data_IF_112350401068
#
_entry.id   IF_112350401068
#
_cell.length_a   1.000
_cell.length_b   1.000
_cell.length_c   1.000
_cell.angle_alpha   90.00
_cell.angle_beta   90.00
_cell.angle_gamma   90.00
#
_symmetry.space_group_name_H-M   'P 1'
#
loop_
_entity.id
_entity.type
_entity.pdbx_description
1 polymer ?
#
# COMPACT_ATOMS: atom_id res chain seq x y z
N UNK A 1 -15.23 2.61 -7.02
CA UNK A 1 -13.74 2.86 -7.11
C UNK A 1 -13.61 3.64 -8.31
N UNK A 2 -12.46 4.86 -8.21
CA UNK A 2 -12.21 5.36 -9.45
C UNK A 2 -11.16 4.94 -10.42
N UNK A 3 -10.34 4.19 -9.63
CA UNK A 3 -9.41 3.62 -10.30
C UNK A 3 -8.75 2.66 -9.64
N UNK A 4 -7.62 1.89 -9.90
CA UNK A 4 -6.20 1.08 -9.49
C UNK A 4 -5.13 1.23 -10.50
N UNK A 5 -3.86 1.28 -9.11
CA UNK A 5 -2.82 0.76 -9.95
C UNK A 5 -1.97 -0.01 -9.26
N UNK A 6 -1.04 -0.48 -10.24
CA UNK A 6 -0.50 -2.03 -10.07
C UNK A 6 0.57 -1.97 -10.80
N UNK A 7 1.83 -1.75 -10.00
CA UNK A 7 3.37 -2.40 -10.78
C UNK A 7 4.11 -3.24 -9.90
N UNK A 8 5.06 -4.33 -10.84
CA UNK A 8 5.85 -5.14 -10.12
C UNK A 8 7.14 -4.43 -10.36
N UNK A 9 7.43 -4.79 -9.20
CA UNK A 9 9.45 -4.10 -9.28
C UNK A 9 10.12 -5.06 -9.13
N UNK A 10 10.78 -5.08 -10.51
CA UNK A 10 12.49 -5.67 -10.39
C UNK A 10 13.66 -5.60 -9.26
N UNK A 11 13.42 -6.51 -8.27
CA UNK A 11 14.00 -6.32 -7.14
C UNK A 11 15.52 -6.46 -7.21
N UNK A 12 16.23 -5.31 -6.61
CA UNK A 12 17.85 -5.35 -7.19
C UNK A 12 18.64 -5.39 -5.89
N UNK A 13 19.68 -5.93 -5.57
CA UNK A 13 20.68 -6.03 -4.44
C UNK A 13 21.32 -4.66 -4.46
N UNK A 14 22.42 -4.04 -2.69
CA UNK A 14 22.89 -2.99 -2.92
C UNK A 14 23.97 -2.64 -4.06
N UNK A 15 24.11 -3.32 -4.83
CA UNK A 15 24.89 -3.09 -5.84
C UNK A 15 24.41 -2.98 -7.09
N UNK A 16 23.25 -2.88 -7.17
CA UNK A 16 22.39 -2.87 -8.35
C UNK A 16 22.52 -4.46 -9.67
N UNK A 17 22.38 -5.28 -8.78
CA UNK A 17 22.39 -6.42 -9.54
C UNK A 17 21.36 -7.20 -9.02
N UNK A 18 20.51 -7.67 -9.93
CA UNK A 18 18.82 -8.52 -10.05
C UNK A 18 19.12 -9.72 -8.81
N UNK A 19 17.98 -9.55 -8.56
CA UNK A 19 18.19 -10.79 -6.99
C UNK A 19 16.86 -11.33 -7.17
N UNK A 20 16.91 -12.77 -6.71
CA UNK A 20 16.24 -13.97 -6.98
C UNK A 20 15.69 -13.94 -5.93
N UNK A 21 14.09 -14.00 -6.35
CA UNK A 21 13.12 -14.21 -5.38
C UNK A 21 13.30 -15.62 -4.31
N UNK A 22 13.16 -14.98 -3.15
CA UNK A 22 13.05 -16.24 -2.27
C UNK A 22 11.50 -17.03 -2.18
N UNK A 23 11.62 -18.24 -2.64
CA UNK A 23 10.59 -19.20 -2.45
C UNK A 23 9.83 -18.80 -1.41
N UNK A 24 9.73 -18.08 -0.74
CA UNK A 24 9.17 -18.08 0.99
C UNK A 24 8.49 -16.72 0.24
N UNK A 25 8.93 -15.87 -0.41
CA UNK A 25 7.68 -14.30 -1.00
C UNK A 25 7.27 -14.77 -2.19
N UNK A 26 7.30 -16.05 -2.82
CA UNK A 26 6.19 -16.46 -4.27
C UNK A 26 5.42 -16.83 -2.80
N UNK A 27 5.44 -17.66 -2.39
CA UNK A 27 4.42 -18.72 -1.52
C UNK A 27 3.89 -17.40 -0.95
N UNK A 28 3.80 -16.24 -0.22
CA UNK A 28 3.68 -14.99 0.75
C UNK A 28 2.74 -14.68 0.03
N UNK A 29 3.24 -13.66 -1.66
CA UNK A 29 2.82 -12.63 -2.48
C UNK A 29 1.72 -13.62 -3.37
N UNK A 30 2.41 -14.38 -3.83
CA UNK A 30 2.07 -14.70 -4.83
C UNK A 30 2.71 -14.59 -6.37
N UNK A 31 3.99 -13.68 -6.03
CA UNK A 31 4.36 -13.09 -7.17
C UNK A 31 6.13 -14.52 -7.90
N UNK A 32 5.95 -14.57 -8.86
CA UNK A 32 6.74 -15.31 -9.75
C UNK A 32 8.03 -14.65 -10.33
N UNK A 33 8.94 -15.13 -10.41
CA UNK A 33 10.04 -14.95 -11.35
C UNK A 33 9.37 -14.65 -12.84
N UNK A 34 8.85 -15.45 -13.14
CA UNK A 34 8.17 -14.92 -14.44
C UNK A 34 7.08 -13.68 -14.19
N UNK A 35 6.22 -13.37 -13.71
CA UNK A 35 5.95 -12.74 -13.61
C UNK A 35 6.74 -11.04 -13.27
N UNK A 36 8.00 -11.35 -12.84
CA UNK A 36 8.77 -9.90 -12.94
C UNK A 36 9.48 -9.58 -13.78
N UNK A 37 10.01 -10.65 -14.76
CA UNK A 37 10.57 -10.77 -16.28
C UNK A 37 9.73 -10.31 -17.15
N UNK A 38 8.50 -10.46 -16.99
CA UNK A 38 7.49 -10.89 -18.19
C UNK A 38 6.67 -9.20 -18.06
N UNK A 39 6.41 -8.61 -16.89
CA UNK A 39 6.06 -7.61 -16.04
C UNK A 39 6.55 -6.55 -15.27
N UNK A 40 7.43 -7.08 -14.90
CA UNK A 40 8.52 -5.92 -13.78
C UNK A 40 9.49 -5.27 -14.84
N UNK A 41 9.07 -3.62 -13.62
CA UNK A 41 9.76 -2.88 -14.14
C UNK A 41 11.00 -1.66 -13.03
N UNK A 42 11.68 -0.88 -13.49
CA UNK A 42 12.45 -0.21 -12.65
C UNK A 42 11.66 0.50 -11.33
N UNK A 43 11.96 0.56 -10.15
CA UNK A 43 11.93 0.95 -9.41
C UNK A 43 11.51 3.16 -9.38
N UNK A 44 12.45 3.30 -10.35
CA UNK A 44 12.14 4.42 -10.63
C UNK A 44 10.54 4.60 -11.65
N UNK A 45 10.64 4.11 -12.48
CA UNK A 45 9.35 3.50 -13.10
C UNK A 45 8.05 3.92 -12.74
N UNK A 46 8.25 2.69 -12.03
CA UNK A 46 7.05 2.19 -10.91
C UNK A 46 6.95 3.39 -9.92
N UNK A 47 7.68 4.19 -9.83
CA UNK A 47 7.43 5.47 -8.31
C UNK A 47 6.88 6.66 -9.29
N UNK A 48 7.57 6.95 -10.41
CA UNK A 48 7.00 7.70 -11.75
C UNK A 48 5.58 7.45 -12.33
N UNK A 49 5.05 6.06 -11.93
CA UNK A 49 3.88 5.54 -12.64
C UNK A 49 2.44 5.43 -11.32
N UNK A 50 3.28 5.51 -10.50
CA UNK A 50 2.34 5.88 -9.22
C UNK A 50 2.03 7.04 -8.57
N UNK A 51 3.11 8.08 -9.22
CA UNK A 51 2.93 9.45 -8.84
C UNK A 51 2.03 9.74 -9.50
N UNK A 52 2.34 9.77 -10.98
CA UNK A 52 0.97 10.11 -12.10
C UNK A 52 0.18 9.53 -12.10
N UNK A 53 -0.41 8.29 -11.38
CA UNK A 53 -1.55 7.69 -11.34
C UNK A 53 -2.42 8.28 -10.02
N UNK A 54 -1.48 9.21 -9.04
CA UNK A 54 -2.03 9.67 -7.51
C UNK A 54 -2.46 10.95 -7.96
N UNK A 55 -2.06 11.50 -8.93
CA UNK A 55 -2.35 13.16 -9.55
C UNK A 55 -2.01 14.24 -8.36
N UNK A 56 -1.05 13.96 -7.55
CA UNK A 56 -0.73 15.02 -6.58
C UNK A 56 -1.73 14.33 -5.10
N UNK A 57 -2.89 13.57 -4.81
CA UNK A 57 -3.05 13.11 -4.21
C UNK A 57 -2.08 12.13 -2.72
N UNK A 58 -2.81 12.29 -1.64
CA UNK A 58 -2.32 11.65 -0.29
C UNK A 58 -2.00 10.34 -0.34
N UNK A 59 -0.91 9.43 0.00
CA UNK A 59 -0.91 8.05 -0.03
C UNK A 59 -1.50 7.83 1.63
N UNK A 60 -2.07 6.65 1.68
CA UNK A 60 -2.71 6.35 3.09
C UNK A 60 -2.13 4.66 3.24
N UNK A 61 -1.61 4.61 3.77
CA UNK A 61 -0.57 3.29 4.34
C UNK A 61 -1.00 2.62 5.61
N UNK A 62 -1.27 1.74 5.67
CA UNK A 62 -1.51 0.44 7.04
C UNK A 62 0.49 0.55 7.46
N UNK A 63 0.87 1.48 7.61
CA UNK A 63 1.84 1.40 8.71
C UNK A 63 3.00 2.73 8.21
N UNK A 64 4.21 2.99 7.86
CA UNK A 64 5.09 3.81 7.30
C UNK A 64 5.55 3.36 5.96
N UNK A 65 4.79 3.33 5.13
CA UNK A 65 5.29 2.64 3.71
C UNK A 65 6.90 3.83 2.98
N UNK A 66 6.45 4.99 3.60
CA UNK A 66 7.23 6.09 2.84
C UNK A 66 8.67 6.00 3.82
N UNK A 67 9.05 5.53 4.84
CA UNK A 67 9.92 5.45 5.45
C UNK A 67 10.77 3.62 5.20
N UNK A 68 9.79 2.86 5.51
CA UNK A 68 9.99 1.46 5.28
C UNK A 68 10.22 1.07 3.77
N UNK A 69 9.50 1.42 3.24
CA UNK A 69 9.86 1.09 1.84
C UNK A 69 10.57 2.09 0.90
N UNK A 70 9.63 3.29 0.60
CA UNK A 70 9.80 3.78 -0.42
C UNK A 70 11.36 4.83 -0.53
N UNK A 71 11.76 4.97 0.67
CA UNK A 71 12.70 5.51 1.19
C UNK A 71 13.98 4.41 1.24
N UNK A 72 14.05 3.62 1.68
CA UNK A 72 15.19 2.10 2.34
C UNK A 72 14.95 2.13 0.30
N UNK A 73 14.03 1.71 -0.41
CA UNK A 73 14.47 1.01 -1.89
C UNK A 73 15.11 2.22 -2.54
N UNK A 74 14.55 3.38 -2.49
CA UNK A 74 15.51 4.58 -3.16
C UNK A 74 17.14 4.66 -3.13
N UNK A 75 17.12 4.33 -1.64
CA UNK A 75 18.22 4.45 -0.97
C UNK A 75 19.28 3.66 -1.49
N UNK A 76 18.71 2.43 -1.26
CA UNK A 76 19.52 0.80 -1.94
C UNK A 76 19.33 0.66 -3.44
N UNK A 77 19.07 1.83 -3.89
CA UNK A 77 19.08 2.07 -5.75
C UNK A 77 19.71 2.49 -5.88
N UNK A 78 20.10 3.85 -4.95
CA UNK A 78 20.67 4.83 -5.62
C UNK A 78 20.07 5.84 -6.27
N UNK A 79 18.73 5.94 -6.31
CA UNK A 79 17.73 6.97 -7.11
C UNK A 79 17.62 8.09 -6.35
N UNK A 80 16.91 9.15 -6.56
CA UNK A 80 16.28 9.91 -5.41
C UNK A 80 14.47 10.06 -5.26
N UNK A 81 14.23 10.08 -4.61
CA UNK A 81 13.11 9.69 -4.03
C UNK A 81 12.01 10.75 -4.95
N UNK A 82 11.29 9.81 -5.81
CA UNK A 82 10.04 11.17 -6.68
C UNK A 82 9.12 11.77 -6.06
N UNK A 83 8.84 11.17 -4.82
CA UNK A 83 7.38 11.65 -4.10
C UNK A 83 7.64 11.81 -2.54
N UNK A 84 7.56 13.18 -2.34
CA UNK A 84 7.61 13.77 -1.35
C UNK A 84 7.46 12.65 -0.01
N UNK A 85 8.22 13.20 0.89
CA UNK A 85 7.33 11.89 2.74
C UNK A 85 5.95 12.35 3.22
N UNK A 86 5.96 13.85 3.12
CA UNK A 86 4.55 14.88 3.34
C UNK A 86 3.13 14.43 2.10
N UNK A 87 3.50 13.87 1.37
CA UNK A 87 2.66 13.06 0.72
C UNK A 87 1.79 11.81 1.21
N UNK A 88 2.74 11.13 2.30
CA UNK A 88 2.21 9.79 2.95
C UNK A 88 1.34 10.18 4.11
N UNK A 89 0.51 9.08 4.61
CA UNK A 89 0.41 9.83 5.95
C UNK A 89 -0.30 7.62 6.37
N UNK A 90 -0.38 7.20 7.54
CA UNK A 90 -1.02 6.34 8.38
C UNK A 90 -2.36 6.29 8.39
N UNK A 91 -2.96 5.73 7.82
CA UNK A 91 -4.09 5.28 7.95
C UNK A 91 -4.97 4.64 9.00
N UNK A 92 -4.12 4.54 9.84
CA UNK A 92 -4.41 3.94 11.17
C UNK A 92 -4.91 5.33 12.01
N UNK A 93 -4.11 6.33 11.81
CA UNK A 93 -5.14 8.19 12.29
C UNK A 93 -6.47 7.76 12.01
N UNK A 94 -7.01 7.49 10.24
CA UNK A 94 -8.27 7.56 10.04
C UNK A 94 -9.17 6.46 10.83
N UNK A 95 -8.72 5.17 10.71
CA UNK A 95 -9.27 4.13 11.71
C UNK A 95 -9.43 4.18 12.86
N UNK A 96 -8.39 5.01 14.09
CA UNK A 96 -8.56 5.73 15.40
C UNK A 96 -9.51 6.51 15.13
N UNK A 97 -9.56 7.71 14.68
CA UNK A 97 -10.59 8.67 14.40
C UNK A 97 -12.14 8.58 14.27
N UNK A 98 -12.19 7.40 13.44
CA UNK A 98 -13.33 6.32 13.15
C UNK A 98 -13.93 5.99 14.43
N UNK A 99 -13.20 5.41 15.51
CA UNK A 99 -13.74 5.01 16.85
C UNK A 99 -13.23 3.33 16.58
N UNK A 100 -12.56 3.21 15.88
CA UNK A 100 -11.43 1.65 16.05
C UNK A 100 -10.77 1.56 17.17
N UNK A 101 -11.10 0.75 18.25
CA UNK A 101 -10.11 0.03 19.31
C UNK A 101 -9.12 0.06 19.30
N UNK A 102 -7.92 0.25 19.92
CA UNK A 102 -6.65 0.37 19.86
C UNK A 102 -6.13 -1.12 19.55
N UNK A 103 -6.62 -2.04 20.22
CA UNK A 103 -6.34 -3.54 20.64
C UNK A 103 -7.14 -4.04 19.56
N UNK A 104 -7.70 -3.26 18.67
CA UNK A 104 -8.12 -4.09 17.62
C UNK A 104 -7.28 -3.56 16.39
N UNK A 105 -6.90 -2.95 16.58
CA UNK A 105 -5.95 -2.01 15.56
C UNK A 105 -4.58 -2.54 15.71
N UNK A 106 -4.62 -3.29 16.76
CA UNK A 106 -2.87 -3.48 17.07
C UNK A 106 -2.97 -5.33 16.24
N UNK A 107 -4.48 -5.73 16.20
CA UNK A 107 -4.26 -7.13 16.27
C UNK A 107 -5.15 -7.27 14.22
N UNK A 108 -5.17 -6.30 13.39
CA UNK A 108 -6.17 -6.46 12.39
C UNK A 108 -4.78 -5.77 11.34
N UNK A 109 -4.70 -6.93 10.60
CA UNK A 109 -3.76 -6.27 9.49
C UNK A 109 -4.77 -5.66 8.30
N UNK A 110 -3.92 -4.74 7.38
CA UNK A 110 -4.91 -3.96 5.95
C UNK A 110 -5.67 -5.09 5.30
N UNK A 111 -5.28 -6.10 5.01
CA UNK A 111 -5.79 -7.16 4.51
C UNK A 111 -7.10 -7.68 4.88
N UNK A 112 -7.60 -7.38 6.25
CA UNK A 112 -8.53 -7.88 6.92
C UNK A 112 -9.31 -7.12 7.59
N UNK A 113 -9.20 -5.71 7.25
CA UNK A 113 -9.96 -4.76 7.50
C UNK A 113 -11.45 -4.89 7.15
N UNK A 114 -11.85 -4.55 6.20
CA UNK A 114 -12.78 -5.24 5.58
C UNK A 114 -13.52 -5.90 6.12
N UNK A 115 -13.12 -7.04 6.10
CA UNK A 115 -13.98 -8.36 6.89
C UNK A 115 -13.80 -8.21 8.19
N UNK A 116 -12.98 -7.00 9.07
CA UNK A 116 -13.31 -6.44 10.40
C UNK A 116 -15.04 -5.90 10.45
N UNK A 117 -14.83 -4.78 9.66
CA UNK A 117 -15.90 -4.05 9.35
C UNK A 117 -17.22 -4.84 8.42
N UNK A 118 -17.41 -5.95 8.41
CA UNK A 118 -18.63 -6.75 7.55
C UNK A 118 -18.75 -6.30 6.43
N UNK A 119 -17.98 -5.76 5.81
CA UNK A 119 -17.94 -4.91 4.42
C UNK A 119 -18.14 -6.02 3.22
N UNK A 120 -19.14 -5.88 2.66
CA UNK A 120 -19.28 -6.44 1.41
C UNK A 120 -18.04 -6.46 0.07
N UNK A 121 -17.30 -7.49 0.10
CA UNK A 121 -16.18 -7.10 -1.65
C UNK A 121 -15.87 -8.39 -1.94
N UNK A 122 -15.75 -8.47 -3.23
CA UNK A 122 -14.70 -9.47 -3.61
C UNK A 122 -13.51 -10.04 -2.90
N UNK A 123 -14.06 -11.73 -3.35
CA UNK A 123 -12.15 -12.19 -2.20
C UNK A 123 -11.27 -11.36 -2.28
N UNK A 124 -10.30 -11.49 -1.43
CA UNK A 124 -8.99 -10.86 -1.46
C UNK A 124 -7.81 -11.13 -0.85
N UNK A 125 -7.17 -11.28 -1.69
CA UNK A 125 -5.55 -12.10 -1.08
C UNK A 125 -4.68 -11.64 -0.29
N UNK A 126 -4.50 -12.01 0.95
CA UNK A 126 -3.65 -11.64 1.85
C UNK A 126 -2.24 -11.69 1.20
N UNK A 127 -1.39 -10.82 1.31
CA UNK A 127 0.09 -9.95 0.68
C UNK A 127 0.37 -10.25 -0.56
N UNK A 128 -1.54 -9.58 -1.46
CA UNK A 128 -1.38 -8.84 -2.51
C UNK A 128 -1.43 -7.34 -2.13
N UNK A 129 -0.35 -6.38 -2.55
CA UNK A 129 -0.48 -5.34 -2.22
C UNK A 129 -1.50 -4.30 -2.64
N UNK A 130 -2.20 -5.01 -3.76
CA UNK A 130 -3.06 -3.98 -4.52
C UNK A 130 -4.61 -4.60 -3.49
N UNK A 131 -4.77 -5.78 -3.18
CA UNK A 131 -6.06 -6.58 -2.60
C UNK A 131 -6.06 -5.48 -0.96
N UNK A 132 -4.45 -5.52 -0.10
CA UNK A 132 -4.56 -5.17 0.30
C UNK A 132 -4.80 -3.60 0.61
N UNK A 133 -4.53 -2.41 -0.20
CA UNK A 133 -5.26 -1.49 -0.53
C UNK A 133 -6.38 -1.64 -0.51
N UNK A 134 -6.91 -2.28 -1.51
CA UNK A 134 -8.28 -2.49 -1.30
C UNK A 134 -9.35 -2.48 -0.36
N UNK A 135 -9.00 -3.69 0.34
CA UNK A 135 -9.41 -3.91 1.25
C UNK A 135 -9.46 -2.37 2.70
N UNK A 136 -8.17 -1.58 2.68
CA UNK A 136 -8.41 -0.55 3.72
C UNK A 136 -9.32 0.29 2.45
N UNK A 137 -9.43 0.45 1.74
CA UNK A 137 -10.21 1.79 0.53
C UNK A 137 -11.61 1.13 0.91
N UNK A 138 -12.30 -0.21 0.63
CA UNK A 138 -13.36 -0.70 0.95
C UNK A 138 -13.75 0.23 2.62
N UNK A 139 -13.11 -0.04 3.55
CA UNK A 139 -13.24 -0.03 4.82
C UNK A 139 -13.40 1.46 5.36
N UNK A 140 -12.54 2.69 4.40
CA UNK A 140 -12.45 3.82 4.48
C UNK A 140 -14.11 4.77 4.15
N UNK A 141 -14.52 3.66 2.90
CA UNK A 141 -15.77 3.81 2.05
C UNK A 141 -17.11 3.70 2.97
N UNK A 142 -17.05 2.73 3.71
CA UNK A 142 -18.14 2.13 4.49
C UNK A 142 -18.01 3.46 6.01
N UNK A 143 -16.83 3.52 6.22
CA UNK A 143 -16.67 4.57 7.07
C UNK A 143 -17.23 5.53 6.88
N UNK A 144 -16.99 6.27 5.88
CA UNK A 144 -17.22 7.53 5.38
C UNK A 144 -19.41 7.46 5.56
N UNK A 145 -19.59 6.62 4.59
CA UNK A 145 -21.01 6.20 4.28
C UNK A 145 -21.77 5.63 5.62
N UNK A 146 -21.27 5.49 6.51
CA UNK A 146 -22.00 5.03 7.84
C UNK A 146 -21.46 6.63 8.94
N UNK A 147 -21.06 7.60 8.38
CA UNK A 147 -20.50 9.09 8.86
C UNK A 147 -20.03 8.41 10.35
N UNK A 148 -19.18 7.05 10.35
CA UNK A 148 -18.33 7.01 11.58
C UNK A 148 -17.11 7.69 11.26
N UNK A 149 -16.84 8.36 9.95
CA UNK A 149 -15.25 9.05 9.46
C UNK A 149 -15.90 10.24 9.05
N UNK A 150 -15.43 11.45 9.29
CA UNK A 150 -15.41 12.45 8.29
C UNK A 150 -15.02 12.71 7.41
N UNK A 151 -15.20 13.25 6.81
CA UNK A 151 -14.29 13.51 4.93
C UNK A 151 -13.37 14.77 5.26
N UNK A 152 -13.41 15.79 6.34
CA UNK A 152 -12.73 16.83 6.74
C UNK A 152 -11.13 16.35 7.59
N UNK A 153 -11.71 14.95 8.35
CA UNK A 153 -10.75 14.06 9.20
C UNK A 153 -9.13 13.56 7.83
N UNK A 154 -9.16 13.78 6.68
CA UNK A 154 -8.09 13.49 5.71
C UNK A 154 -7.39 14.87 5.31
N UNK A 155 -7.68 15.65 5.68
CA UNK A 155 -7.40 17.24 5.63
C UNK A 155 -6.31 18.12 6.97
N UNK A 156 -6.89 17.33 8.25
CA UNK A 156 -6.71 17.76 9.54
C UNK A 156 -5.41 17.14 10.39
N UNK A 157 -5.31 15.78 9.83
CA UNK A 157 -4.42 14.83 10.36
C UNK A 157 -3.16 15.31 9.51
#
# INVERSE_FOLDING_TARGET
>A
LLGTHRAYVQPIDRFGRGYALDPFFTQLTGITEETLETEGVGLAEALADIDRFSDGARFWSWGKDELNMVAISCYVAGIPVSIPANRFDNAVKLLLAAGMPIEDLARTPSNKLADYYGVDHAPLRAHDALDDALSLTYTLQHLLKSEKLQADVFECL
#
